data_IF_860725269398
#
_entry.id   IF_860725269398
#
_cell.length_a   1.000
_cell.length_b   1.000
_cell.length_c   1.000
_cell.angle_alpha   90.00
_cell.angle_beta   90.00
_cell.angle_gamma   90.00
#
_symmetry.space_group_name_H-M   'P 1'
#
loop_
_entity.id
_entity.type
_entity.pdbx_description
1 polymer ?
#
# COMPACT_ATOMS: atom_id res chain seq x y z
N UNK A 1 -20.03 -0.43 -13.42
CA UNK A 1 -19.36 -1.88 -13.23
C UNK A 1 -17.99 -1.51 -13.25
N UNK A 2 -16.86 -2.09 -12.82
CA UNK A 2 -15.54 -2.18 -13.10
C UNK A 2 -15.49 -3.61 -13.50
N UNK A 3 -15.29 -3.71 -14.97
CA UNK A 3 -14.88 -4.56 -15.68
C UNK A 3 -13.44 -4.80 -15.43
N UNK A 4 -12.85 -5.66 -14.99
CA UNK A 4 -11.15 -5.45 -14.74
C UNK A 4 -11.51 -6.63 -16.28
N UNK A 5 -10.55 -6.19 -16.89
CA UNK A 5 -10.01 -6.94 -18.48
C UNK A 5 -10.43 -8.42 -17.95
N UNK A 6 -10.69 -9.39 -18.78
CA UNK A 6 -10.66 -10.66 -17.98
C UNK A 6 -8.58 -11.00 -18.07
N UNK A 7 -8.26 -10.57 -18.85
CA UNK A 7 -6.36 -10.65 -19.29
C UNK A 7 -5.69 -10.92 -18.11
N UNK A 8 -6.19 -9.97 -16.82
CA UNK A 8 -5.43 -9.29 -16.24
C UNK A 8 -5.60 -10.67 -14.92
N UNK A 9 -6.55 -11.80 -15.37
CA UNK A 9 -6.43 -12.88 -14.01
C UNK A 9 -6.16 -13.87 -14.59
N UNK A 10 -5.13 -13.93 -13.35
CA UNK A 10 -4.38 -15.09 -13.63
C UNK A 10 -3.66 -15.60 -12.13
N UNK A 11 -3.87 -16.86 -12.00
CA UNK A 11 -3.11 -17.36 -10.99
C UNK A 11 -1.76 -17.31 -11.35
N UNK A 12 -0.66 -16.37 -9.74
CA UNK A 12 0.34 -16.39 -9.56
C UNK A 12 1.21 -17.29 -9.01
N UNK A 13 2.10 -17.82 -8.42
CA UNK A 13 3.00 -18.43 -7.94
C UNK A 13 4.06 -18.24 -7.15
N UNK A 14 3.88 -18.12 -5.90
CA UNK A 14 5.42 -18.02 -4.79
C UNK A 14 5.45 -19.24 -4.22
N UNK A 15 7.07 -19.94 -4.72
CA UNK A 15 7.81 -20.77 -4.08
C UNK A 15 9.02 -20.06 -3.17
N UNK A 16 9.09 -20.98 -2.35
CA UNK A 16 10.05 -20.19 -1.02
C UNK A 16 11.09 -21.95 -0.49
N UNK A 17 11.76 -20.93 0.18
CA UNK A 17 11.98 -22.05 1.05
C UNK A 17 12.81 -21.11 2.69
N UNK A 18 12.65 -21.32 3.37
CA UNK A 18 13.08 -20.93 4.96
C UNK A 18 14.33 -21.53 5.92
N UNK A 19 15.58 -20.54 5.73
CA UNK A 19 16.50 -20.99 6.70
C UNK A 19 16.68 -20.79 7.68
N UNK A 20 17.37 -21.53 8.27
CA UNK A 20 18.27 -21.19 9.86
C UNK A 20 16.78 -21.11 10.47
N UNK A 21 15.89 -22.28 10.71
CA UNK A 21 14.50 -22.38 11.55
C UNK A 21 14.77 -22.33 12.61
N UNK A 22 15.57 -23.21 13.02
CA UNK A 22 16.08 -23.11 14.75
C UNK A 22 16.14 -21.76 15.35
N UNK A 23 15.92 -20.53 14.64
CA UNK A 23 16.01 -19.26 15.04
C UNK A 23 14.43 -18.84 15.58
N UNK A 24 13.26 -19.34 15.29
CA UNK A 24 11.98 -19.65 15.39
C UNK A 24 11.41 -20.92 15.16
N UNK A 25 11.67 -21.84 16.01
CA UNK A 25 11.80 -23.13 15.85
C UNK A 25 10.03 -23.06 16.07
N UNK A 26 9.06 -22.47 16.62
CA UNK A 26 7.39 -22.41 16.37
C UNK A 26 7.24 -22.22 15.68
N UNK A 27 7.86 -21.61 14.43
CA UNK A 27 7.06 -21.12 13.14
C UNK A 27 7.01 -22.44 12.33
N UNK A 28 5.83 -22.66 12.10
CA UNK A 28 5.42 -24.05 11.08
C UNK A 28 4.53 -23.84 9.97
N UNK A 29 4.12 -22.30 9.93
CA UNK A 29 3.38 -21.86 8.77
C UNK A 29 3.37 -20.34 8.40
N UNK A 30 3.51 -20.27 7.52
CA UNK A 30 3.37 -18.71 6.76
C UNK A 30 2.15 -18.50 5.96
N UNK A 31 1.74 -16.80 6.40
CA UNK A 31 0.43 -16.38 6.00
C UNK A 31 0.86 -15.39 4.89
N UNK A 32 0.46 -15.52 3.36
CA UNK A 32 0.78 -14.44 2.26
C UNK A 32 -0.29 -13.35 2.58
N UNK A 33 -0.22 -12.19 2.57
CA UNK A 33 -1.60 -11.56 2.69
C UNK A 33 -1.49 -10.46 1.24
N UNK A 34 -2.38 -10.76 0.55
CA UNK A 34 -3.19 -9.67 -0.08
C UNK A 34 -4.36 -8.51 0.05
N UNK A 35 -3.52 -7.03 0.42
CA UNK A 35 -4.38 -6.12 0.45
C UNK A 35 -5.32 -5.86 -0.26
N UNK A 36 -6.76 -5.83 0.01
CA UNK A 36 -8.03 -5.89 -0.68
C UNK A 36 -8.84 -4.88 0.03
N UNK A 37 -9.80 -4.26 -0.88
CA UNK A 37 -10.60 -3.29 -0.15
C UNK A 37 -11.56 -3.45 0.69
N UNK A 38 -11.39 -2.38 1.57
CA UNK A 38 -12.81 -2.42 2.87
C UNK A 38 -12.18 -3.22 4.13
N UNK A 39 -11.03 -3.17 4.43
CA UNK A 39 -10.17 -3.77 5.36
C UNK A 39 -10.37 -5.20 5.42
N UNK A 40 -10.62 -5.48 3.62
CA UNK A 40 -10.35 -7.03 3.47
C UNK A 40 -8.79 -7.58 3.24
N UNK A 41 -8.63 -8.30 3.98
CA UNK A 41 -7.63 -9.20 3.26
C UNK A 41 -7.58 -10.40 3.05
N UNK A 42 -7.31 -10.75 1.75
CA UNK A 42 -7.45 -11.93 1.36
C UNK A 42 -5.73 -12.93 1.82
N UNK A 43 -6.19 -13.69 2.49
CA UNK A 43 -4.91 -14.70 3.82
C UNK A 43 -5.02 -15.92 2.58
N UNK A 44 -3.75 -16.63 2.70
CA UNK A 44 -3.84 -17.63 1.91
C UNK A 44 -2.32 -17.93 3.33
N UNK A 45 -2.70 -19.39 3.52
CA UNK A 45 -1.67 -20.15 4.71
C UNK A 45 -1.21 -21.22 3.84
N UNK A 46 0.21 -21.77 4.56
CA UNK A 46 0.77 -22.39 3.93
C UNK A 46 1.67 -23.03 4.88
N UNK A 47 2.43 -24.55 5.46
CA UNK A 47 2.93 -25.12 5.81
C UNK A 47 4.22 -24.47 5.43
N UNK A 48 5.50 -24.91 6.75
CA UNK A 48 6.68 -24.63 6.18
C UNK A 48 7.05 -25.97 6.33
N UNK A 49 7.62 -26.82 5.21
CA UNK A 49 7.81 -28.57 4.98
C UNK A 49 9.17 -28.99 5.72
N UNK A 50 9.20 -29.47 5.89
CA UNK A 50 10.73 -30.42 6.88
C UNK A 50 12.09 -29.92 6.25
N UNK A 51 11.98 -29.63 5.01
CA UNK A 51 13.14 -29.03 4.32
C UNK A 51 12.84 -27.53 4.22
N UNK A 52 12.09 -26.71 4.67
CA UNK A 52 11.92 -25.71 4.74
C UNK A 52 10.87 -24.75 3.64
N UNK A 53 10.94 -25.88 2.82
CA UNK A 53 9.89 -25.35 0.93
C UNK A 53 8.36 -24.98 2.36
N UNK A 54 8.16 -24.04 0.99
CA UNK A 54 6.77 -23.67 0.56
C UNK A 54 6.43 -23.18 -0.18
N UNK A 55 5.09 -23.39 -0.38
CA UNK A 55 4.27 -22.63 -1.92
C UNK A 55 3.15 -21.73 -1.29
N UNK A 56 2.88 -20.93 -2.52
CA UNK A 56 1.45 -20.39 -2.14
C UNK A 56 0.80 -20.49 -4.05
N UNK A 57 -0.62 -20.49 -4.03
CA UNK A 57 -0.73 -20.11 -5.24
C UNK A 57 -2.33 -19.33 -5.05
N UNK A 58 -2.40 -18.16 -5.95
CA UNK A 58 -3.46 -17.35 -5.52
C UNK A 58 -3.51 -16.54 -6.96
N UNK A 59 -5.28 -16.20 -7.20
CA UNK A 59 -5.44 -15.28 -8.39
C UNK A 59 -5.23 -13.76 -8.04
N UNK A 60 -4.01 -13.14 -9.18
CA UNK A 60 -4.22 -11.86 -9.37
C UNK A 60 -4.72 -10.81 -10.48
N UNK A 61 -5.45 -10.05 -9.77
CA UNK A 61 -6.51 -9.18 -10.27
C UNK A 61 -6.12 -7.59 -10.84
N UNK A 62 -4.87 -7.40 -10.53
CA UNK A 62 -4.35 -6.22 -11.20
C UNK A 62 -3.29 -6.42 -12.69
N UNK A 63 -2.84 -5.40 -12.76
CA UNK A 63 -1.37 -5.20 -13.44
C UNK A 63 -0.45 -5.34 -12.99
N UNK A 64 -0.43 -4.67 -11.75
CA UNK A 64 0.71 -5.27 -10.96
C UNK A 64 -0.06 -5.24 -9.56
N UNK A 65 0.62 -5.96 -8.56
CA UNK A 65 -0.16 -6.01 -7.57
C UNK A 65 0.85 -6.18 -6.48
N UNK A 66 1.15 -5.57 -5.20
CA UNK A 66 1.69 -5.48 -3.76
C UNK A 66 1.09 -6.65 -3.10
N UNK A 67 1.76 -7.38 -2.65
CA UNK A 67 1.71 -8.96 -1.50
C UNK A 67 2.41 -8.94 -0.71
N UNK A 68 2.21 -9.43 0.80
CA UNK A 68 3.56 -9.86 1.57
C UNK A 68 3.29 -11.16 2.10
N UNK A 69 4.22 -11.82 2.52
CA UNK A 69 4.36 -12.79 3.53
C UNK A 69 4.86 -12.74 4.88
N UNK A 70 3.61 -11.98 5.79
CA UNK A 70 3.49 -11.77 6.64
C UNK A 70 4.81 -11.86 7.92
N UNK A 71 5.78 -10.44 8.30
CA UNK A 71 7.03 -10.63 9.16
C UNK A 71 7.95 -10.91 8.48
N UNK A 72 7.65 -11.55 7.35
CA UNK A 72 9.29 -12.26 6.97
C UNK A 72 9.16 -11.46 5.31
N UNK A 73 8.38 -11.01 4.31
CA UNK A 73 8.79 -10.59 3.27
C UNK A 73 7.84 -9.89 2.81
N UNK A 74 7.63 -8.26 3.33
CA UNK A 74 6.71 -7.24 3.05
C UNK A 74 7.08 -6.86 1.82
N UNK A 75 6.39 -5.86 0.64
CA UNK A 75 6.07 -5.43 -0.33
C UNK A 75 6.79 -6.46 -1.67
N UNK A 76 6.68 -7.58 -1.45
CA UNK A 76 6.78 -7.97 -2.85
C UNK A 76 5.62 -7.74 -4.21
N UNK A 77 6.31 -7.63 -5.27
CA UNK A 77 5.18 -7.08 -6.44
C UNK A 77 5.24 -8.44 -7.81
N UNK A 78 4.02 -8.50 -7.89
CA UNK A 78 3.92 -9.22 -8.98
C UNK A 78 3.09 -8.75 -9.56
N UNK A 79 3.14 -9.66 -11.17
CA UNK A 79 2.55 -9.88 -11.76
C UNK A 79 0.73 -11.17 -12.01
N UNK A 80 0.03 -10.88 -12.76
CA UNK A 80 -0.95 -11.81 -13.32
C UNK A 80 -0.14 -12.94 -13.89
N UNK A 81 -0.10 -13.97 -13.46
CA UNK A 81 0.94 -15.49 -13.99
C UNK A 81 2.18 -15.50 -13.70
N UNK A 82 2.81 -14.60 -12.78
CA UNK A 82 3.87 -14.77 -12.35
C UNK A 82 4.65 -15.97 -11.50
N UNK A 83 5.97 -16.82 -11.78
CA UNK A 83 5.93 -17.68 -10.77
C UNK A 83 7.75 -16.84 -9.85
N UNK A 84 7.90 -16.64 -8.93
CA UNK A 84 8.78 -16.34 -7.93
C UNK A 84 9.14 -17.43 -6.79
N UNK A 85 10.44 -17.16 -6.72
CA UNK A 85 11.33 -17.49 -5.78
C UNK A 85 11.39 -16.98 -4.49
N UNK A 86 11.10 -17.16 -3.12
CA UNK A 86 11.55 -16.29 -2.13
C UNK A 86 12.46 -16.94 -1.33
N UNK A 87 13.41 -16.64 -1.00
CA UNK A 87 14.26 -17.26 0.01
C UNK A 87 14.33 -16.24 1.46
N UNK A 88 13.64 -16.55 2.76
CA UNK A 88 13.61 -16.29 3.92
C UNK A 88 14.45 -16.43 4.65
N UNK A 89 15.48 -16.03 5.26
CA UNK A 89 16.51 -15.95 6.23
C UNK A 89 15.80 -15.44 7.39
N UNK A 90 15.56 -16.67 8.71
CA UNK A 90 15.43 -16.06 9.60
C UNK A 90 16.32 -15.66 10.77
N UNK A 91 17.47 -15.37 10.24
CA UNK A 91 18.35 -14.85 11.00
C UNK A 91 18.34 -13.25 10.18
N UNK A 92 18.11 -12.63 9.10
CA UNK A 92 17.97 -11.54 8.07
C UNK A 92 16.42 -11.87 8.04
N UNK A 93 15.48 -11.32 8.61
CA UNK A 93 14.23 -11.17 8.08
C UNK A 93 13.61 -9.99 7.13
N UNK A 94 15.03 -9.22 6.99
CA UNK A 94 14.74 -7.54 6.60
C UNK A 94 15.26 -7.78 5.26
N UNK A 95 15.60 -8.92 4.25
CA UNK A 95 16.46 -9.11 3.44
C UNK A 95 15.78 -10.21 2.52
N UNK A 96 14.64 -10.40 2.19
CA UNK A 96 14.33 -11.69 1.56
C UNK A 96 14.57 -11.56 -0.11
N UNK A 97 15.09 -12.58 -0.37
CA UNK A 97 15.89 -13.05 -1.41
C UNK A 97 14.77 -13.06 -2.20
N UNK A 98 14.44 -12.10 -3.57
CA UNK A 98 13.70 -12.41 -4.67
C UNK A 98 14.09 -13.22 -6.19
N UNK A 99 14.11 -14.02 -6.60
CA UNK A 99 13.85 -14.61 -8.03
C UNK A 99 13.09 -15.29 -8.84
N UNK A 100 13.23 -15.24 -10.50
CA UNK A 100 12.19 -15.55 -11.47
C UNK A 100 11.48 -14.36 -11.80
N UNK A 101 10.22 -14.80 -12.24
CA UNK A 101 9.64 -13.48 -13.87
C UNK A 101 9.50 -12.85 -13.02
N UNK A 102 9.64 -12.16 -11.67
CA UNK A 102 9.35 -10.62 -10.98
C UNK A 102 10.56 -10.17 -10.45
N UNK A 103 11.72 -10.93 -10.49
CA UNK A 103 13.06 -10.59 -9.71
C UNK A 103 13.73 -8.83 -10.37
N UNK A 104 13.58 -8.80 -11.42
CA UNK A 104 13.75 -7.35 -11.93
C UNK A 104 13.23 -6.58 -11.16
N UNK A 105 11.71 -6.79 -11.36
CA UNK A 105 10.53 -5.79 -10.69
C UNK A 105 11.02 -5.08 -9.21
N UNK A 106 11.40 -6.40 -8.78
CA UNK A 106 11.31 -6.51 -7.10
C UNK A 106 12.82 -5.66 -6.97
N UNK A 107 13.40 -6.11 -7.64
CA UNK A 107 14.73 -5.26 -6.99
C UNK A 107 14.80 -3.87 -7.44
N UNK A 108 14.66 -3.31 -8.92
CA UNK A 108 14.26 -1.83 -8.95
C UNK A 108 13.31 -1.26 -8.61
N UNK A 109 12.01 -1.70 -7.55
CA UNK A 109 11.05 -0.59 -7.01
C UNK A 109 12.04 -0.90 -5.52
N UNK A 110 13.09 -1.98 -5.35
CA UNK A 110 13.36 -2.06 -4.27
C UNK A 110 14.97 -0.79 -4.06
N UNK A 111 15.44 -0.77 -4.97
CA UNK A 111 16.09 0.33 -5.52
C UNK A 111 15.57 2.11 -5.66
N UNK A 112 14.69 2.25 -6.08
CA UNK A 112 13.55 3.00 -5.71
C UNK A 112 13.51 3.83 -4.39
N UNK A 113 12.72 2.49 -3.54
CA UNK A 113 12.48 3.14 -2.52
C UNK A 113 13.27 3.31 -1.39
N UNK A 114 14.83 2.79 -1.49
CA UNK A 114 15.74 3.44 -0.60
C UNK A 114 17.02 4.86 -1.18
N UNK A 115 16.90 5.00 -2.65
CA UNK A 115 17.51 5.64 -2.92
C UNK A 115 16.45 6.78 -3.31
N UNK A 116 15.01 7.15 -3.55
CA UNK A 116 14.25 8.32 -3.89
C UNK A 116 13.07 8.45 -3.31
N UNK A 117 13.11 7.36 -2.20
CA UNK A 117 11.21 7.36 -1.46
C UNK A 117 11.66 7.29 -0.12
N UNK A 118 11.31 8.00 0.48
CA UNK A 118 11.10 8.12 2.10
C UNK A 118 9.70 7.99 2.33
N UNK A 119 9.09 6.88 3.12
CA UNK A 119 7.92 6.43 3.45
C UNK A 119 7.47 7.41 4.19
N UNK A 120 6.44 8.27 3.50
CA UNK A 120 6.05 9.20 4.63
C UNK A 120 4.98 8.82 6.06
N UNK A 121 5.74 8.01 6.84
CA UNK A 121 5.33 7.62 8.14
C UNK A 121 5.29 8.69 8.91
N UNK A 122 6.19 9.73 8.97
CA UNK A 122 5.82 10.94 9.94
C UNK A 122 5.82 11.79 8.95
N UNK A 123 4.54 12.62 8.79
CA UNK A 123 4.28 13.72 9.16
C UNK A 123 3.96 13.50 10.63
N UNK A 124 4.85 14.32 11.46
CA UNK A 124 4.44 14.76 12.61
C UNK A 124 3.62 15.48 12.02
N UNK A 125 2.38 15.44 12.45
CA UNK A 125 1.04 15.99 11.83
C UNK A 125 1.01 17.63 12.69
N UNK A 126 1.51 18.40 12.58
CA UNK A 126 1.86 19.74 13.47
C UNK A 126 0.03 19.86 13.62
N UNK A 127 -0.64 19.46 14.76
CA UNK A 127 -2.19 19.45 14.72
C UNK A 127 -2.72 21.07 14.77
N UNK A 128 -1.82 21.59 14.90
CA UNK A 128 -1.86 23.23 15.15
C UNK A 128 -1.78 23.82 13.39
N UNK A 129 -1.37 23.17 12.61
CA UNK A 129 -1.75 23.64 11.72
C UNK A 129 -3.32 23.71 10.65
N UNK A 130 -3.34 24.90 10.29
CA UNK A 130 -5.13 24.86 9.59
C UNK A 130 -4.89 24.05 7.84
N UNK A 131 -5.60 23.48 8.36
CA UNK A 131 -5.53 22.78 6.20
C UNK A 131 -4.94 23.41 4.94
N UNK A 132 -5.31 24.60 4.88
CA UNK A 132 -4.20 25.28 3.97
C UNK A 132 -2.86 25.35 3.77
N UNK A 133 -2.29 25.42 5.21
CA UNK A 133 -0.79 25.64 5.15
C UNK A 133 -0.31 23.67 4.99
N UNK A 134 -0.97 23.17 5.92
CA UNK A 134 -0.59 21.33 5.61
C UNK A 134 -0.61 21.12 4.33
N UNK A 135 -1.90 21.78 3.52
CA UNK A 135 -1.83 21.51 1.83
C UNK A 135 -0.69 22.28 0.82
N UNK A 136 -0.01 23.05 1.66
CA UNK A 136 1.24 23.99 0.85
C UNK A 136 2.69 23.20 1.57
N UNK A 137 2.50 22.71 2.40
CA UNK A 137 3.63 21.89 3.14
C UNK A 137 3.69 20.70 2.10
N UNK A 138 2.34 20.06 2.38
CA UNK A 138 2.84 18.53 1.44
C UNK A 138 2.64 19.01 0.16
N UNK A 139 2.28 19.83 -0.71
CA UNK A 139 2.68 20.29 -1.80
C UNK A 139 4.18 20.28 -1.98
N UNK A 140 4.79 21.18 -1.18
CA UNK A 140 6.43 21.22 -1.86
C UNK A 140 6.97 19.93 -1.08
N UNK A 141 6.77 19.12 -0.02
CA UNK A 141 6.91 17.46 -0.11
C UNK A 141 6.85 16.67 -1.11
N UNK A 142 5.76 16.94 -1.80
CA UNK A 142 5.35 15.90 -3.34
C UNK A 142 6.19 16.08 -4.55
N UNK A 143 6.44 17.74 -4.36
CA UNK A 143 7.57 18.25 -5.25
C UNK A 143 8.56 17.86 -5.18
N UNK A 144 8.95 18.06 -4.16
CA UNK A 144 10.69 17.33 -4.05
C UNK A 144 10.78 15.93 -4.20
N UNK A 145 9.64 15.14 -3.81
CA UNK A 145 9.43 14.12 -4.80
C UNK A 145 9.38 13.31 -5.54
N UNK A 146 8.91 14.32 -6.72
CA UNK A 146 8.97 14.52 -7.98
C UNK A 146 10.23 14.48 -8.58
N UNK A 147 11.54 15.66 -8.22
CA UNK A 147 12.29 15.73 -8.20
C UNK A 147 13.31 14.09 -8.28
N UNK A 148 13.34 14.15 -6.95
CA UNK A 148 14.21 12.68 -6.90
C UNK A 148 13.68 11.28 -7.53
N UNK A 149 12.59 11.21 -7.68
CA UNK A 149 11.88 10.30 -8.51
C UNK A 149 12.62 10.73 -10.16
N UNK A 150 12.15 11.82 -10.65
CA UNK A 150 13.02 12.02 -12.11
C UNK A 150 14.81 11.67 -11.77
N UNK A 151 15.45 12.19 -11.29
CA UNK A 151 16.69 11.57 -10.58
C UNK A 151 17.00 10.40 -10.64
N UNK A 152 16.21 9.77 -9.98
CA UNK A 152 15.98 7.77 -10.22
C UNK A 152 15.82 7.57 -11.70
N UNK A 153 14.93 7.99 -12.26
CA UNK A 153 14.93 7.61 -13.34
C UNK A 153 15.91 7.87 -14.46
N UNK A 154 16.55 8.81 -14.66
CA UNK A 154 17.64 9.39 -15.33
C UNK A 154 18.76 8.37 -15.08
N UNK A 155 19.15 8.13 -14.02
CA UNK A 155 20.23 7.57 -13.85
C UNK A 155 20.34 5.95 -14.06
N UNK A 156 18.83 5.40 -13.05
CA UNK A 156 18.71 3.74 -13.56
C UNK A 156 17.94 3.03 -14.70
N UNK A 157 17.45 4.12 -15.45
CA UNK A 157 16.35 3.70 -17.07
C UNK A 157 15.78 2.15 -16.26
N UNK A 158 14.78 2.44 -15.39
CA UNK A 158 13.87 1.27 -14.62
C UNK A 158 12.83 0.73 -15.76
N UNK A 159 12.79 -0.50 -15.71
CA UNK A 159 11.43 -1.05 -16.54
C UNK A 159 10.34 -0.31 -16.23
N UNK A 160 9.63 0.01 -17.57
CA UNK A 160 8.20 0.51 -17.59
C UNK A 160 7.32 0.91 -16.49
N UNK A 161 7.08 -1.04 -15.83
CA UNK A 161 6.27 -1.05 -14.90
C UNK A 161 6.63 0.02 -13.97
N UNK A 162 7.86 -0.27 -13.24
CA UNK A 162 8.69 0.45 -12.23
C UNK A 162 8.39 2.08 -12.40
N UNK A 163 8.53 2.33 -13.59
CA UNK A 163 8.26 3.56 -14.02
C UNK A 163 6.90 4.26 -13.80
N UNK A 164 5.57 3.63 -13.86
CA UNK A 164 4.49 3.53 -13.55
C UNK A 164 4.02 3.30 -12.35
N UNK A 165 4.78 2.56 -11.64
CA UNK A 165 4.40 2.03 -10.09
C UNK A 165 4.81 3.04 -9.13
N UNK A 166 6.17 3.56 -9.57
CA UNK A 166 6.51 4.97 -8.74
C UNK A 166 6.04 5.94 -8.85
N UNK A 167 5.42 6.37 -10.03
CA UNK A 167 4.24 8.01 -10.23
C UNK A 167 3.35 7.37 -9.26
N UNK A 168 2.97 6.40 -9.73
CA UNK A 168 1.22 6.26 -8.64
C UNK A 168 1.66 6.10 -7.53
N UNK A 169 2.51 5.44 -6.89
CA UNK A 169 2.91 5.50 -5.43
C UNK A 169 3.27 7.02 -4.54
N UNK A 170 3.95 7.86 -5.44
CA UNK A 170 3.45 8.94 -4.91
C UNK A 170 2.39 9.88 -5.10
N UNK A 171 1.15 9.75 -5.93
CA UNK A 171 0.08 10.23 -6.21
C UNK A 171 -0.62 9.70 -5.17
N UNK A 172 -0.68 8.50 -4.66
CA UNK A 172 -1.06 7.23 -3.77
C UNK A 172 -1.10 8.26 -2.11
N UNK A 173 0.65 8.44 -1.71
CA UNK A 173 0.75 9.16 -1.04
C UNK A 173 0.18 9.86 -0.44
N UNK A 174 0.50 11.16 -1.21
CA UNK A 174 -0.27 12.47 -1.48
C UNK A 174 -1.13 12.51 -1.35
N UNK A 175 -2.37 11.92 -1.27
CA UNK A 175 -3.90 11.49 -1.31
C UNK A 175 -4.20 11.02 -0.33
N UNK A 176 -3.25 9.79 0.42
CA UNK A 176 -3.04 9.36 1.20
C UNK A 176 -3.26 10.68 2.82
N UNK A 177 -1.96 11.03 2.77
CA UNK A 177 -1.75 11.94 3.60
C UNK A 177 -2.56 13.50 3.74
N UNK A 178 -3.33 13.82 2.40
CA UNK A 178 -4.26 14.31 2.57
C UNK A 178 -5.73 14.14 3.37
N UNK A 179 -6.35 12.56 2.91
CA UNK A 179 -7.31 12.17 3.67
C UNK A 179 -7.02 11.93 5.35
N UNK A 180 -6.08 11.76 5.40
CA UNK A 180 -5.54 11.23 7.09
C UNK A 180 -5.60 12.62 7.87
N UNK A 181 -4.76 13.87 7.34
CA UNK A 181 -4.99 14.68 7.82
C UNK A 181 -6.60 15.67 7.91
N UNK A 182 -7.18 15.24 7.27
CA UNK A 182 -8.54 16.16 7.28
C UNK A 182 -9.20 15.09 8.13
N UNK A 183 -8.98 14.25 8.53
CA UNK A 183 -9.24 12.99 9.04
C UNK A 183 -9.09 13.04 10.74
N UNK A 184 -8.09 13.13 10.91
CA UNK A 184 -7.19 13.54 12.13
C UNK A 184 -7.80 14.67 12.47
N UNK A 185 -7.49 15.80 11.88
CA UNK A 185 -7.48 17.29 12.45
C UNK A 185 -8.79 17.83 12.49
N UNK A 186 -10.16 16.50 12.32
CA UNK A 186 -11.50 17.02 12.36
C UNK A 186 -11.68 17.82 11.52
N UNK A 187 -12.30 17.85 10.47
CA UNK A 187 -13.06 18.93 9.91
C UNK A 187 -13.96 19.73 10.83
N UNK A 188 -13.36 21.04 11.08
CA UNK A 188 -13.94 21.94 11.25
C UNK A 188 -15.39 22.38 10.80
N UNK A 189 -15.26 22.22 9.81
CA UNK A 189 -16.68 23.26 8.84
C UNK A 189 -16.71 22.33 7.82
N UNK A 190 -18.16 22.76 7.30
CA UNK A 190 -18.73 21.87 6.10
C UNK A 190 -17.94 21.74 4.74
N UNK A 191 -17.04 23.44 4.71
CA UNK A 191 -16.42 24.13 3.55
C UNK A 191 -15.42 23.09 3.27
N UNK A 192 -14.75 22.37 4.86
CA UNK A 192 -13.42 22.24 4.34
C UNK A 192 -14.16 20.73 4.13
N UNK A 193 -14.98 19.98 4.24
CA UNK A 193 -15.48 18.89 4.10
C UNK A 193 -15.83 19.17 2.60
N UNK A 194 -16.23 19.91 2.06
CA UNK A 194 -16.90 20.07 0.44
C UNK A 194 -15.65 20.14 -0.34
N UNK A 195 -14.39 20.41 0.03
CA UNK A 195 -13.23 20.75 -0.48
C UNK A 195 -12.54 19.08 -0.64
N UNK A 196 -12.85 18.34 0.12
CA UNK A 196 -11.94 17.11 0.28
C UNK A 196 -13.08 16.21 -0.56
N UNK A 197 -14.35 16.33 -0.80
CA UNK A 197 -15.08 15.41 -1.57
C UNK A 197 -14.65 16.27 -3.29
N UNK A 198 -14.38 16.98 -3.39
CA UNK A 198 -13.73 17.45 -4.84
C UNK A 198 -12.50 16.38 -5.40
N UNK A 199 -11.85 16.04 -4.13
CA UNK A 199 -10.46 15.16 -4.40
C UNK A 199 -11.08 13.75 -5.23
N UNK A 200 -12.29 13.18 -4.38
CA UNK A 200 -12.75 11.68 -4.67
C UNK A 200 -12.83 11.19 -6.28
N UNK A 201 -12.97 12.14 -6.94
CA UNK A 201 -13.06 11.68 -8.55
C UNK A 201 -11.27 11.34 -9.08
N UNK A 202 -10.60 12.45 -8.24
CA UNK A 202 -8.68 11.91 -8.38
C UNK A 202 -8.66 10.59 -8.02
N UNK A 203 -8.72 10.59 -6.72
CA UNK A 203 -8.12 9.22 -5.77
C UNK A 203 -9.25 8.17 -6.95
N UNK A 204 -10.75 8.18 -7.26
CA UNK A 204 -10.87 7.30 -8.19
C UNK A 204 -10.10 6.72 -9.59
N UNK A 205 -9.29 7.75 -9.93
CA UNK A 205 -8.52 7.09 -11.24
C UNK A 205 -7.06 6.62 -10.67
N UNK A 206 -7.07 6.84 -9.33
CA UNK A 206 -5.79 6.13 -8.78
C UNK A 206 -6.27 4.38 -8.66
N UNK A 207 -7.59 3.98 -8.64
CA UNK A 207 -8.42 2.52 -8.61
C UNK A 207 -8.03 1.84 -10.53
N UNK A 208 -8.31 2.73 -11.14
CA UNK A 208 -8.56 2.39 -12.47
C UNK A 208 -7.32 1.75 -13.29
N UNK A 209 -5.59 2.43 -12.85
CA UNK A 209 -4.39 2.40 -13.29
C UNK A 209 -3.99 0.40 -13.38
N UNK A 210 -4.53 -0.15 -12.30
CA UNK A 210 -4.43 -1.48 -12.21
C UNK A 210 -2.57 -1.69 -11.44
N UNK A 211 -2.84 -0.98 -10.54
CA UNK A 211 -1.56 -1.15 -9.59
C UNK A 211 -1.90 -0.92 -8.30
N UNK A 212 -2.07 -2.21 -7.77
CA UNK A 212 -2.88 -2.36 -6.28
C UNK A 212 -1.21 -2.55 -5.24
N UNK A 213 -1.63 -1.48 -4.47
CA UNK A 213 -0.02 -1.52 -3.47
C UNK A 213 -1.21 -1.46 -2.02
N UNK A 214 -0.15 -1.47 -1.17
CA UNK A 214 -1.12 -1.47 0.24
C UNK A 214 -1.22 -0.20 0.55
N UNK A 215 -0.24 1.00 -0.15
CA UNK A 215 -1.26 2.34 -0.10
C UNK A 215 -2.50 2.78 -0.75
N UNK A 216 -2.93 2.26 -1.65
CA UNK A 216 -4.39 1.96 -1.85
C UNK A 216 -5.83 1.87 -0.97
N UNK A 217 -5.03 0.91 0.06
CA UNK A 217 -5.58 -0.04 1.00
C UNK A 217 -6.29 0.94 1.93
N UNK A 218 -5.17 1.90 2.16
CA UNK A 218 -5.26 3.01 3.24
C UNK A 218 -5.46 4.03 2.92
N UNK A 219 -5.41 4.47 2.08
CA UNK A 219 -6.58 5.64 1.50
C UNK A 219 -8.11 4.81 1.33
N UNK A 220 -8.46 3.87 0.96
CA UNK A 220 -9.73 3.27 0.69
C UNK A 220 -10.32 3.54 2.53
N UNK A 221 -9.53 2.77 3.04
CA UNK A 221 -9.94 3.25 4.61
C UNK A 221 -10.28 4.86 5.00
N UNK A 222 -8.92 5.70 4.51
CA UNK A 222 -9.29 6.72 4.59
C UNK A 222 -10.52 7.42 4.29
N UNK A 223 -10.83 6.98 3.17
CA UNK A 223 -12.07 7.19 2.39
C UNK A 223 -13.01 7.43 3.04
N UNK A 224 -13.34 5.92 3.57
CA UNK A 224 -14.45 5.38 4.43
C UNK A 224 -14.36 5.94 5.44
N UNK A 225 -13.54 6.27 6.39
CA UNK A 225 -13.72 6.92 6.95
C UNK A 225 -14.56 8.59 6.97
N UNK A 226 -14.21 9.19 5.77
CA UNK A 226 -14.27 10.53 5.71
C UNK A 226 -15.90 10.71 5.08
N UNK A 227 -16.49 9.07 4.15
CA UNK A 227 -18.00 9.02 4.11
C UNK A 227 -18.61 8.78 5.35
N UNK A 228 -18.02 8.01 6.39
CA UNK A 228 -18.53 7.91 8.05
C UNK A 228 -18.56 9.20 8.08
N UNK A 229 -18.01 10.49 8.35
CA UNK A 229 -18.06 11.29 9.38
C UNK A 229 -18.92 12.04 8.38
N UNK A 230 -18.99 12.00 7.27
CA UNK A 230 -20.01 13.57 6.59
C UNK A 230 -21.01 12.77 6.72
N UNK A 231 -21.92 11.44 7.32
CA UNK A 231 -22.85 10.69 7.58
C UNK A 231 -23.26 11.51 8.61
N UNK A 232 -22.63 11.28 9.50
CA UNK A 232 -23.05 11.37 11.21
C UNK A 232 -22.42 12.86 11.00
N UNK A 233 -22.02 13.79 10.77
CA UNK A 233 -21.99 15.60 10.62
C UNK A 233 -23.34 16.26 10.43
N UNK A 234 -23.97 15.22 9.45
CA UNK A 234 -25.59 15.66 8.75
C UNK A 234 -26.52 15.83 9.88
N UNK A 235 -26.33 14.40 10.88
CA UNK A 235 -27.10 14.06 11.98
C UNK A 235 -26.84 14.55 13.22
N UNK A 236 -25.80 15.29 13.29
CA UNK A 236 -25.81 15.68 14.82
C UNK A 236 -24.67 17.23 14.84
N UNK A 237 -25.01 18.04 15.57
CA UNK A 237 -24.67 19.33 15.42
C UNK A 237 -23.02 19.42 16.11
N UNK A 238 -22.24 18.43 16.30
CA UNK A 238 -21.14 17.95 16.74
C UNK A 238 -20.35 16.63 17.35
N UNK A 239 -20.16 15.72 16.30
CA UNK A 239 -19.88 14.76 16.61
C UNK A 239 -18.23 14.51 16.49
N UNK A 240 -17.33 14.10 17.17
CA UNK A 240 -15.78 14.24 16.99
C UNK A 240 -15.69 12.68 16.61
N UNK A 241 -14.45 12.24 15.33
CA UNK A 241 -14.19 11.47 14.96
C UNK A 241 -14.02 10.18 16.19
N UNK A 242 -13.57 10.91 17.11
CA UNK A 242 -13.38 9.63 18.57
C UNK A 242 -14.38 9.21 18.83
N UNK A 243 -15.59 9.78 18.82
CA UNK A 243 -17.13 9.32 18.79
C UNK A 243 -17.23 7.72 18.62
N UNK A 244 -17.09 8.20 16.89
CA UNK A 244 -17.40 6.84 16.07
C UNK A 244 -16.48 5.72 15.91
N UNK A 245 -15.32 5.99 16.36
CA UNK A 245 -14.23 4.72 16.60
C UNK A 245 -14.43 4.53 18.03
N UNK A 246 -14.86 5.12 18.78
CA UNK A 246 -15.16 4.69 20.07
C UNK A 246 -16.49 3.37 20.22
N UNK A 247 -17.41 3.86 19.42
CA UNK A 247 -18.71 2.94 18.76
C UNK A 247 -18.81 1.84 18.64
N UNK A 248 -17.33 1.26 18.01
CA UNK A 248 -17.27 0.47 16.95
C UNK A 248 -16.58 -0.88 18.24
N UNK A 249 -15.99 -0.64 19.17
CA UNK A 249 -15.08 -1.29 20.08
C UNK A 249 -16.09 -1.94 21.46
N UNK A 250 -17.42 -1.56 21.53
CA UNK A 250 -18.09 -2.12 22.14
C UNK A 250 -19.59 -3.18 21.67
#
# INVERSE_FOLDING_TARGET
SYSLAKEYIKEAVITGKVLNRDFYPQEKELTLIIPFFWKMENQYRTPIQEDGSFSFRFPVYAKLREVSIRNYAEHLYIHPGDSIHVEIDFKDLFHPKVTGDAEKLNQEILAFTESAYYYIQNYSINPNLNIKDFEAELKKEYDFRLERRSEYLTKYKPMEDVTLFTEELLKQDYYYALLFYGNQCQFKTRKEMDRYHKLLPAINKLYNKGILSARLYDIADEVERYIAYGITYKDKKNPSVRDYVGSRRE
#
